data_IF_007853852394
#
_entry.id   IF_007853852394
#
_cell.length_a   1.000
_cell.length_b   1.000
_cell.length_c   1.000
_cell.angle_alpha   90.00
_cell.angle_beta   90.00
_cell.angle_gamma   90.00
#
_symmetry.space_group_name_H-M   'P 1'
#
loop_
_entity.id
_entity.type
_entity.pdbx_description
1 polymer ?
#
# COMPACT_ATOMS: atom_id res chain seq x y z
N UNK A 1 34.90 -7.00 -18.06
CA UNK A 1 35.27 -5.04 -17.34
C UNK A 1 34.59 -4.45 -18.03
N UNK A 2 34.63 -4.50 -19.47
CA UNK A 2 33.41 -3.49 -20.64
C UNK A 2 32.14 -3.81 -20.22
N UNK A 3 31.96 -5.13 -20.48
CA UNK A 3 30.69 -6.19 -20.56
C UNK A 3 29.51 -6.26 -19.29
N UNK A 4 30.74 -6.04 -17.75
CA UNK A 4 29.55 -5.70 -16.75
C UNK A 4 29.38 -4.49 -16.40
N UNK A 5 30.30 -3.79 -16.73
CA UNK A 5 29.82 -1.74 -16.77
C UNK A 5 28.70 -1.39 -17.57
N UNK A 6 28.40 -1.99 -18.72
CA UNK A 6 27.08 -2.28 -19.51
C UNK A 6 25.77 -2.51 -19.23
N UNK A 7 26.05 -4.21 -18.70
CA UNK A 7 25.27 -4.60 -17.93
C UNK A 7 24.73 -3.76 -16.67
N UNK A 8 25.40 -3.29 -15.81
CA UNK A 8 25.05 -2.41 -14.60
C UNK A 8 24.33 -1.45 -15.12
N UNK A 9 24.87 -0.30 -15.56
CA UNK A 9 24.29 0.53 -16.40
C UNK A 9 22.96 0.38 -17.16
N UNK A 10 22.42 -0.61 -17.60
CA UNK A 10 20.95 -1.03 -18.47
C UNK A 10 20.10 -1.19 -17.03
N UNK A 11 20.52 -2.12 -15.91
CA UNK A 11 19.66 -2.61 -15.20
C UNK A 11 19.77 -0.89 -13.91
N UNK A 12 20.24 -0.04 -13.77
CA UNK A 12 20.16 0.88 -13.11
C UNK A 12 19.41 1.76 -13.63
N UNK A 13 19.38 2.08 -15.12
CA UNK A 13 18.31 2.68 -16.20
C UNK A 13 17.19 2.02 -15.81
N UNK A 14 16.73 0.74 -15.65
CA UNK A 14 15.63 0.05 -15.79
C UNK A 14 14.96 0.54 -14.26
N UNK A 15 15.96 -0.02 -13.47
CA UNK A 15 15.10 0.19 -11.86
C UNK A 15 14.98 1.69 -11.82
N UNK A 16 15.59 2.55 -12.24
CA UNK A 16 15.18 4.08 -11.94
C UNK A 16 13.69 4.24 -13.04
N UNK A 17 13.25 3.56 -14.12
CA UNK A 17 12.35 3.47 -14.52
C UNK A 17 11.16 3.35 -13.73
N UNK A 18 11.21 2.09 -13.39
CA UNK A 18 9.92 1.19 -12.89
C UNK A 18 10.10 1.90 -10.97
N UNK A 19 11.11 2.15 -10.57
CA UNK A 19 10.88 2.99 -9.38
C UNK A 19 10.29 4.61 -9.48
N UNK A 20 10.50 5.42 -10.50
CA UNK A 20 10.11 6.50 -10.46
C UNK A 20 8.50 6.61 -11.10
N UNK A 21 8.12 5.11 -11.68
CA UNK A 21 6.53 4.31 -12.35
C UNK A 21 5.51 4.46 -10.85
N UNK A 22 6.82 3.69 -9.81
CA UNK A 22 5.64 2.76 -9.32
C UNK A 22 5.99 3.23 -7.90
N UNK A 23 6.97 4.02 -7.01
CA UNK A 23 6.83 4.70 -6.30
C UNK A 23 5.65 4.87 -5.68
N UNK A 24 4.94 5.86 -6.01
CA UNK A 24 3.96 6.93 -5.46
C UNK A 24 2.96 5.63 -5.24
N UNK A 25 2.18 5.10 -6.41
CA UNK A 25 1.66 4.00 -6.44
C UNK A 25 1.47 2.80 -4.99
N UNK A 26 3.29 2.28 -4.85
CA UNK A 26 3.60 1.50 -3.62
C UNK A 26 3.24 2.18 -2.09
N UNK A 27 3.98 3.28 -2.46
CA UNK A 27 3.94 4.20 -0.68
C UNK A 27 2.24 4.84 -0.67
N UNK A 28 1.50 5.16 -1.21
CA UNK A 28 0.41 5.39 -1.05
C UNK A 28 -0.44 4.52 -0.91
N UNK A 29 -0.44 2.37 -0.76
CA UNK A 29 -0.84 1.50 -0.66
C UNK A 29 0.09 1.79 0.45
N UNK A 30 1.05 1.17 1.31
CA UNK A 30 1.73 1.09 2.50
C UNK A 30 1.00 2.23 3.25
N UNK A 31 1.47 2.99 3.08
CA UNK A 31 0.41 4.32 4.08
C UNK A 31 -1.21 4.27 4.63
N UNK A 32 -1.36 3.79 3.41
CA UNK A 32 -3.15 3.73 3.96
C UNK A 32 -3.58 2.44 4.25
N UNK A 33 -2.40 1.76 4.52
CA UNK A 33 -2.99 0.14 5.20
C UNK A 33 -2.16 0.23 6.69
N UNK A 34 -1.08 0.64 6.21
CA UNK A 34 -0.66 0.81 7.88
C UNK A 34 -0.72 2.19 8.86
N UNK A 35 -0.92 3.46 8.53
CA UNK A 35 -1.22 4.55 8.75
C UNK A 35 -0.38 5.27 9.54
N UNK A 36 1.18 4.21 9.53
CA UNK A 36 2.09 5.03 9.95
C UNK A 36 3.34 5.26 8.74
N UNK A 37 3.83 6.46 8.61
CA UNK A 37 4.75 7.05 7.50
C UNK A 37 6.13 6.80 7.48
N UNK A 38 6.43 6.39 8.61
CA UNK A 38 7.68 6.05 8.68
C UNK A 38 8.34 4.11 8.50
N UNK A 39 7.13 3.56 8.82
CA UNK A 39 6.68 2.44 8.58
C UNK A 39 6.63 1.95 7.02
N UNK A 40 5.23 2.60 6.67
CA UNK A 40 5.46 2.60 5.11
C UNK A 40 6.49 3.09 4.36
N UNK A 41 7.27 4.25 4.29
CA UNK A 41 8.56 4.30 4.09
C UNK A 41 9.97 3.51 4.06
N UNK A 42 9.86 3.07 4.91
CA UNK A 42 11.12 1.20 5.16
C UNK A 42 10.03 0.15 4.30
N UNK A 43 8.78 -0.12 4.23
CA UNK A 43 8.19 -1.02 3.37
C UNK A 43 8.77 -0.48 1.99
N UNK A 44 8.42 0.85 1.76
CA UNK A 44 9.05 1.07 0.48
C UNK A 44 9.80 0.55 -0.07
N UNK A 45 10.88 1.72 0.85
CA UNK A 45 12.65 1.25 0.81
C UNK A 45 12.79 -0.36 0.59
N UNK A 46 12.54 -1.35 1.43
CA UNK A 46 13.09 -2.74 1.48
C UNK A 46 12.13 -3.27 0.10
N UNK A 47 10.98 -3.03 -0.53
CA UNK A 47 9.90 -3.58 -1.54
C UNK A 47 11.16 -3.22 -2.94
N UNK A 48 11.42 -1.69 -3.38
CA UNK A 48 12.49 -1.67 -3.88
C UNK A 48 13.66 -2.04 -4.28
N UNK A 49 14.49 -2.60 -3.17
CA UNK A 49 15.49 -2.95 -2.74
C UNK A 49 15.49 -4.47 -3.44
N UNK A 50 14.63 -5.12 -2.64
CA UNK A 50 13.97 -6.40 -3.16
C UNK A 50 14.06 -6.85 -4.86
N UNK A 51 13.05 -5.60 -5.34
CA UNK A 51 13.03 -5.70 -6.92
C UNK A 51 14.13 -5.19 -7.44
N UNK A 52 15.64 -4.38 -7.23
CA UNK A 52 16.45 -4.20 -7.89
C UNK A 52 17.41 -5.58 -7.43
N UNK A 53 18.12 -6.13 -6.56
CA UNK A 53 18.49 -7.42 -6.48
C UNK A 53 17.67 -8.47 -7.48
N UNK A 54 16.62 -8.44 -7.76
CA UNK A 54 16.23 -9.32 -8.50
C UNK A 54 15.65 -9.40 -9.65
N UNK A 55 16.01 -7.78 -10.22
CA UNK A 55 15.53 -7.22 -11.72
C UNK A 55 16.18 -8.14 -12.68
N UNK A 56 17.11 -8.60 -12.76
CA UNK A 56 17.68 -9.61 -13.55
C UNK A 56 17.19 -10.82 -13.92
N UNK A 57 16.43 -11.38 -12.99
CA UNK A 57 15.80 -12.51 -13.21
C UNK A 57 14.06 -12.75 -13.62
N UNK A 58 13.85 -11.27 -13.34
CA UNK A 58 12.59 -10.92 -14.17
C UNK A 58 11.58 -10.63 -15.38
N UNK A 59 12.06 -11.65 -16.14
CA UNK A 59 11.83 -12.40 -17.73
C UNK A 59 10.42 -11.28 -18.32
N UNK A 60 9.31 -11.34 -17.56
CA UNK A 60 8.07 -10.91 -17.63
C UNK A 60 7.91 -9.63 -17.39
N UNK A 61 8.10 -8.84 -17.71
CA UNK A 61 7.93 -7.07 -17.40
C UNK A 61 6.71 -6.67 -16.78
N UNK A 62 5.89 -7.43 -17.29
CA UNK A 62 4.54 -6.85 -17.23
C UNK A 62 4.04 -7.51 -16.01
N UNK A 63 4.88 -8.83 -15.28
CA UNK A 63 4.52 -9.32 -14.21
C UNK A 63 5.27 -8.41 -12.89
N UNK A 64 5.66 -7.14 -13.55
CA UNK A 64 6.76 -6.35 -11.92
C UNK A 64 5.35 -5.69 -11.44
N UNK A 65 5.17 -5.39 -11.85
CA UNK A 65 3.88 -4.49 -11.01
C UNK A 65 3.26 -5.64 -10.37
N UNK A 66 2.49 -6.49 -10.43
CA UNK A 66 2.17 -7.44 -9.66
C UNK A 66 2.84 -8.15 -8.85
N UNK A 67 4.35 -8.10 -8.67
CA UNK A 67 5.49 -8.45 -8.57
C UNK A 67 5.45 -7.39 -7.07
N UNK A 68 5.56 -6.03 -7.57
CA UNK A 68 5.87 -4.98 -6.31
C UNK A 68 4.44 -5.13 -5.60
N UNK A 69 3.38 -5.24 -5.94
CA UNK A 69 2.12 -4.93 -5.04
C UNK A 69 2.43 -6.40 -4.20
N UNK A 70 2.42 -7.64 -4.59
CA UNK A 70 2.66 -8.51 -3.79
C UNK A 70 3.47 -8.27 -2.73
N UNK A 71 4.57 -8.25 -3.25
CA UNK A 71 5.48 -8.19 -2.17
C UNK A 71 5.14 -6.98 -1.33
N UNK A 72 4.77 -5.92 -1.20
CA UNK A 72 4.48 -4.95 -0.63
C UNK A 72 3.22 -5.61 0.60
N UNK A 73 2.18 -6.15 -0.08
CA UNK A 73 1.47 -6.74 0.81
C UNK A 73 2.07 -7.87 1.80
N UNK A 74 2.61 -8.31 1.30
CA UNK A 74 3.30 -9.54 2.28
C UNK A 74 4.01 -8.63 3.53
N UNK A 75 4.57 -7.66 3.26
CA UNK A 75 5.53 -6.95 4.00
C UNK A 75 4.65 -6.16 5.40
N UNK A 76 3.21 -6.01 4.48
CA UNK A 76 2.14 -4.87 5.23
C UNK A 76 2.09 -5.71 6.49
N UNK A 77 1.47 -7.09 5.71
CA UNK A 77 0.56 -8.31 6.52
C UNK A 77 1.87 -8.82 7.25
N UNK A 78 2.61 -8.82 7.41
CA UNK A 78 3.80 -8.89 8.13
C UNK A 78 4.00 -8.15 9.40
N UNK A 79 4.89 -6.94 9.20
CA UNK A 79 4.41 -5.47 10.01
C UNK A 79 3.15 -5.95 10.92
N UNK A 80 1.73 -6.02 10.37
CA UNK A 80 0.32 -5.95 11.38
C UNK A 80 0.77 -6.80 12.08
N UNK A 81 0.78 -8.61 11.68
CA UNK A 81 0.67 -9.47 12.33
C UNK A 81 1.89 -9.43 13.65
N UNK A 82 2.97 -8.78 13.54
CA UNK A 82 4.34 -8.67 14.39
C UNK A 82 3.59 -7.84 15.62
N UNK A 83 2.76 -6.27 15.04
CA UNK A 83 2.14 -5.40 16.01
C UNK A 83 1.19 -5.83 16.75
N UNK A 84 0.02 -6.78 16.36
CA UNK A 84 -0.84 -7.55 16.53
C UNK A 84 -0.36 -8.91 18.26
N UNK A 85 1.12 -9.09 17.50
CA UNK A 85 1.25 -10.07 18.62
C UNK A 85 2.25 -9.18 20.06
N UNK A 86 2.86 -8.19 19.39
CA UNK A 86 3.21 -7.11 20.34
C UNK A 86 2.34 -6.77 21.20
N UNK A 87 1.17 -6.30 21.13
CA UNK A 87 -0.04 -5.60 21.66
C UNK A 87 -0.31 -6.81 22.86
N UNK A 88 -0.48 -7.62 22.30
CA UNK A 88 -1.11 -9.01 23.31
C UNK A 88 0.20 -8.72 24.47
N UNK A 89 1.52 -8.96 24.01
CA UNK A 89 2.45 -8.59 25.15
C UNK A 89 2.41 -7.87 26.11
N UNK A 90 1.86 -6.04 25.66
CA UNK A 90 2.50 -5.07 26.14
C UNK A 90 0.96 -5.07 26.80
N UNK A 91 -0.29 -5.57 26.88
CA UNK A 91 -1.10 -5.43 27.84
C UNK A 91 -0.76 -5.58 29.34
N UNK A 92 0.45 -5.87 29.56
CA UNK A 92 0.74 -5.64 30.88
C UNK A 92 2.04 -4.33 31.74
N UNK A 93 1.78 -3.59 30.41
CA UNK A 93 2.61 -1.90 31.00
C UNK A 93 1.75 -0.80 29.82
N UNK A 94 1.85 0.02 31.39
CA UNK A 94 1.60 1.44 30.81
C UNK A 94 1.22 2.03 29.20
N UNK A 95 0.37 2.16 28.62
CA UNK A 95 0.29 2.36 27.37
C UNK A 95 0.65 4.08 27.36
N UNK A 96 1.83 5.02 27.52
CA UNK A 96 1.83 6.62 27.16
C UNK A 96 1.40 6.35 25.79
N UNK A 97 0.55 7.71 25.13
CA UNK A 97 -0.05 7.88 24.32
C UNK A 97 0.84 8.18 23.24
N UNK A 98 0.91 7.09 22.15
CA UNK A 98 1.88 7.72 21.25
C UNK A 98 0.69 9.10 20.13
N UNK A 99 1.57 9.98 20.31
CA UNK A 99 0.92 11.19 19.48
C UNK A 99 1.00 10.75 17.73
N UNK A 100 -0.14 10.60 17.31
CA UNK A 100 -0.37 10.03 16.10
C UNK A 100 -0.11 11.58 14.93
N UNK A 101 0.77 11.41 14.87
CA UNK A 101 1.45 12.64 13.96
C UNK A 101 0.96 12.62 12.60
N UNK A 102 0.08 13.48 11.72
CA UNK A 102 -0.75 14.10 11.27
C UNK A 102 0.11 13.57 9.66
N UNK A 103 -0.55 12.25 8.80
CA UNK A 103 -0.15 11.86 7.67
C UNK A 103 -0.10 13.34 6.63
N UNK A 104 1.37 13.65 6.34
CA UNK A 104 1.18 14.72 5.32
C UNK A 104 0.78 14.13 3.97
N UNK A 105 -0.17 14.20 3.58
CA UNK A 105 -0.59 13.90 2.17
C UNK A 105 0.36 14.21 1.23
N UNK A 106 0.91 13.91 0.00
CA UNK A 106 1.86 14.21 -1.01
C UNK A 106 0.50 14.26 -2.17
N UNK A 107 -0.24 14.79 -1.82
CA UNK A 107 -1.42 15.09 -2.62
C UNK A 107 -1.53 16.76 -3.44
N UNK A 108 -1.40 16.71 -4.19
CA UNK A 108 -1.22 18.80 -4.95
C UNK A 108 -2.66 19.06 -5.05
N UNK A 109 -3.83 18.74 -4.05
CA UNK A 109 -4.96 19.64 -4.07
C UNK A 109 -5.44 20.09 -2.88
N UNK A 110 -6.00 21.33 -3.00
CA UNK A 110 -6.00 22.25 -1.38
C UNK A 110 -7.23 21.88 -0.89
N UNK A 111 -8.35 21.56 -1.80
CA UNK A 111 -9.80 21.53 -1.85
C UNK A 111 -10.22 20.24 -0.89
N UNK A 112 -9.70 19.26 -0.50
CA UNK A 112 -9.79 18.18 -0.11
C UNK A 112 -9.36 17.32 1.03
N UNK A 113 -8.59 18.08 2.01
CA UNK A 113 -7.69 17.74 3.13
C UNK A 113 -8.65 17.07 4.12
N UNK A 114 -9.92 17.62 4.58
CA UNK A 114 -10.63 17.13 5.77
C UNK A 114 -11.75 16.26 5.24
N UNK A 115 -12.56 16.18 3.86
CA UNK A 115 -13.05 15.16 3.41
C UNK A 115 -12.30 14.07 3.46
N UNK A 116 -10.76 13.88 2.47
CA UNK A 116 -9.72 12.83 2.71
C UNK A 116 -9.49 12.31 3.78
N UNK A 117 -9.41 12.99 4.85
CA UNK A 117 -9.20 13.18 6.25
C UNK A 117 -10.07 12.16 6.83
N UNK A 118 -11.49 12.71 6.83
CA UNK A 118 -12.40 11.47 7.34
C UNK A 118 -12.75 10.39 6.39
N UNK A 119 -12.62 9.90 5.61
CA UNK A 119 -12.60 8.80 4.47
C UNK A 119 -11.96 7.96 5.19
N UNK A 120 -10.44 8.35 5.49
CA UNK A 120 -9.56 7.69 6.23
C UNK A 120 -9.62 7.29 7.55
N UNK A 121 -9.94 8.09 8.13
CA UNK A 121 -10.29 7.76 9.96
C UNK A 121 -11.85 6.51 9.61
N UNK A 122 -12.99 6.68 8.59
CA UNK A 122 -13.65 5.79 8.28
C UNK A 122 -12.97 4.44 7.81
N UNK A 123 -12.53 4.74 6.76
CA UNK A 123 -11.64 3.09 6.07
C UNK A 123 -11.20 2.08 7.12
N UNK A 124 -10.33 2.91 8.21
CA UNK A 124 -10.13 1.89 9.64
C UNK A 124 -11.26 1.26 10.31
N UNK A 125 -11.98 2.00 10.32
CA UNK A 125 -13.40 1.71 11.16
C UNK A 125 -14.10 0.26 10.29
N UNK A 126 -13.70 0.11 9.08
CA UNK A 126 -14.34 -1.29 8.55
C UNK A 126 -13.51 -2.17 8.20
N UNK A 127 -13.90 -3.56 7.84
CA UNK A 127 -12.98 -4.99 7.70
C UNK A 127 -11.59 -4.48 6.45
N UNK A 128 -10.55 -5.03 7.49
CA UNK A 128 -9.49 -5.20 6.59
C UNK A 128 -9.44 -5.55 5.53
N UNK A 129 -10.30 -6.07 4.68
CA UNK A 129 -10.13 -6.82 3.31
C UNK A 129 -11.07 -5.38 2.53
N UNK A 130 -12.17 -4.84 3.12
CA UNK A 130 -13.10 -4.06 2.18
C UNK A 130 -11.91 -2.75 2.58
N UNK A 131 -11.26 -2.41 3.28
CA UNK A 131 -10.14 -1.05 3.56
C UNK A 131 -9.40 -1.35 2.35
N UNK A 132 -8.65 -2.53 2.29
CA UNK A 132 -7.36 -3.17 1.36
C UNK A 132 -8.17 -2.87 -0.08
N UNK A 133 -8.87 -3.63 -0.86
CA UNK A 133 -9.52 -3.34 -1.73
C UNK A 133 -9.89 -2.20 -2.54
N UNK A 134 -10.50 -1.21 -1.01
CA UNK A 134 -10.81 0.17 -1.47
C UNK A 134 -9.52 0.97 -2.20
N UNK A 135 -8.52 0.53 -0.64
CA UNK A 135 -6.91 1.11 -1.15
C UNK A 135 -6.29 1.13 -2.43
N UNK A 136 -6.38 -0.09 -2.94
CA UNK A 136 -5.75 -1.20 -4.10
C UNK A 136 -6.20 0.04 -5.11
N UNK A 137 -7.59 0.34 -4.93
CA UNK A 137 -8.46 0.61 -6.31
C UNK A 137 -8.40 2.28 -6.50
N UNK A 138 -8.65 3.21 -5.24
CA UNK A 138 -8.88 4.33 -5.19
C UNK A 138 -7.48 5.08 -4.97
N UNK A 139 -6.36 4.49 -4.40
CA UNK A 139 -5.30 5.15 -4.17
C UNK A 139 -3.66 5.05 -4.71
N UNK A 140 -4.08 3.68 -5.28
CA UNK A 140 -3.14 2.59 -5.88
C UNK A 140 -3.37 2.61 -7.52
N UNK A 141 -4.67 2.83 -7.80
CA UNK A 141 -5.17 2.96 -9.19
C UNK A 141 -5.10 1.63 -10.08
N UNK A 142 -5.37 0.79 -8.70
CA UNK A 142 -5.54 -1.00 -9.87
C UNK A 142 -6.46 -1.25 -10.54
N UNK A 143 -6.56 -1.90 -11.53
CA UNK A 143 -7.74 -2.66 -12.18
C UNK A 143 -8.93 -3.86 -11.50
N UNK A 144 -9.77 -3.97 -11.55
CA UNK A 144 -10.44 -4.79 -10.68
C UNK A 144 -9.58 -6.56 -10.46
N UNK A 145 -8.85 -6.70 -12.26
CA UNK A 145 -8.32 -7.74 -12.39
C UNK A 145 -7.03 -7.32 -11.35
N UNK A 146 -6.10 -7.06 -12.01
CA UNK A 146 -5.32 -6.47 -10.50
C UNK A 146 -5.15 -6.96 -9.62
N UNK A 147 -6.05 -6.38 -8.96
CA UNK A 147 -6.65 -6.65 -7.05
C UNK A 147 -6.95 -7.92 -7.35
N UNK A 148 -7.84 -8.71 -8.36
CA UNK A 148 -8.19 -9.96 -8.21
C UNK A 148 -6.87 -10.91 -7.64
N UNK A 149 -5.99 -10.87 -9.32
CA UNK A 149 -4.43 -11.49 -9.03
C UNK A 149 -3.84 -10.97 -7.57
N UNK A 150 -3.39 -9.79 -7.05
CA UNK A 150 -2.39 -9.40 -6.26
C UNK A 150 -3.13 -9.90 -4.80
N UNK A 151 -4.65 -9.99 -4.37
CA UNK A 151 -5.35 -10.82 -3.22
C UNK A 151 -5.99 -12.22 -3.64
N UNK A 152 -5.34 -12.94 -4.62
CA UNK A 152 -5.82 -14.02 -4.66
C UNK A 152 -7.08 -14.08 -4.46
N UNK A 153 -8.03 -13.68 -5.14
CA UNK A 153 -9.38 -13.59 -5.31
C UNK A 153 -10.21 -13.45 -6.41
N UNK A 154 -11.47 -13.91 -6.61
CA UNK A 154 -11.88 -13.56 -7.94
C UNK A 154 -12.37 -12.05 -8.47
N UNK A 155 -12.33 -11.96 -9.73
CA UNK A 155 -12.82 -10.58 -9.87
C UNK A 155 -14.08 -9.95 -9.32
N UNK A 156 -15.32 -10.66 -9.27
CA UNK A 156 -16.90 -10.45 -9.22
C UNK A 156 -16.58 -10.33 -7.37
N UNK A 157 -16.03 -11.06 -6.51
CA UNK A 157 -15.25 -10.56 -5.46
C UNK A 157 -14.81 -9.58 -5.06
N UNK A 158 -13.73 -9.17 -5.94
CA UNK A 158 -13.46 -7.52 -5.71
C UNK A 158 -14.33 -6.63 -5.87
N UNK A 159 -15.16 -6.39 -7.24
CA UNK A 159 -16.29 -5.75 -7.34
C UNK A 159 -17.35 -5.50 -6.11
N UNK A 160 -17.67 -7.17 -5.98
CA UNK A 160 -18.49 -7.17 -4.80
C UNK A 160 -18.16 -6.06 -3.25
N UNK A 161 -16.73 -6.40 -2.47
CA UNK A 161 -16.47 -6.27 -1.78
C UNK A 161 -15.97 -4.57 -1.82
N UNK A 162 -15.63 -3.88 -2.97
CA UNK A 162 -15.52 -2.49 -3.37
C UNK A 162 -16.83 -2.24 -3.06
N UNK A 163 -18.10 -2.26 -4.16
CA UNK A 163 -19.02 -1.77 -3.63
C UNK A 163 -19.70 -1.74 -2.48
N UNK A 164 -19.21 -2.68 -1.30
CA UNK A 164 -19.76 -2.72 -0.14
C UNK A 164 -19.00 -1.45 0.36
N UNK A 165 -17.70 -1.47 0.26
CA UNK A 165 -17.23 -0.90 1.23
C UNK A 165 -17.36 0.63 1.02
N UNK A 166 -17.43 0.98 -0.42
CA UNK A 166 -17.89 2.34 -0.62
C UNK A 166 -19.44 2.75 -0.20
N UNK A 167 -20.45 1.50 -0.04
CA UNK A 167 -21.44 2.48 0.49
C UNK A 167 -21.59 2.24 1.85
N UNK A 168 -20.78 1.56 2.91
CA UNK A 168 -20.18 1.33 4.28
C UNK A 168 -19.81 3.08 4.37
N UNK A 169 -18.58 3.38 3.74
CA UNK A 169 -18.65 4.80 3.60
C UNK A 169 -19.44 5.94 3.87
N UNK A 170 -19.98 6.12 2.22
CA UNK A 170 -21.19 6.93 1.76
C UNK A 170 -21.96 6.78 3.17
N UNK A 171 -22.46 6.02 3.64
CA UNK A 171 -23.17 5.91 5.12
C UNK A 171 -22.82 6.24 6.26
N UNK A 172 -21.57 5.77 6.35
CA UNK A 172 -20.69 6.81 7.80
C UNK A 172 -20.70 8.18 7.71
N UNK A 173 -19.83 9.04 6.23
CA UNK A 173 -19.57 9.86 6.32
C UNK A 173 -21.49 11.12 6.15
N UNK A 174 -22.18 10.30 4.99
CA UNK A 174 -22.97 11.12 5.72
C UNK A 174 -24.10 11.39 7.10
N UNK A 175 -23.78 10.98 7.48
CA UNK A 175 -24.58 11.16 8.94
C UNK A 175 -23.47 12.14 9.38
N UNK A 176 -22.22 12.61 8.97
CA UNK A 176 -21.37 13.25 10.00
C UNK A 176 -20.96 14.79 9.20
N UNK A 177 -21.69 14.63 7.95
CA UNK A 177 -21.90 15.82 7.35
C UNK A 177 -23.12 16.15 7.19
#
# INVERSE_FOLDING_TARGET
MKTDLKENTGQIIEFTILFNKYKKRIYNYAVKMLQDRMHAEDIVQDVFLKLFENLNGIHNKQSIQFWLFKTTRNEILGFLRSNKNKSLIIHSVDIQELEIREPVLLTDEVDNKETNKLILDELDKINEDFKEIFVLKEYSGLSYKEIASVLNIDEELVKSRLYKARQKLINKISKLV
#
